data_IF_423883887257
#
_entry.id   IF_423883887257
#
_cell.length_a   1.000
_cell.length_b   1.000
_cell.length_c   1.000
_cell.angle_alpha   90.00
_cell.angle_beta   90.00
_cell.angle_gamma   90.00
#
_symmetry.space_group_name_H-M   'P 1'
#
loop_
_entity.id
_entity.type
_entity.pdbx_description
1 polymer ?
#
# COMPACT_ATOMS: atom_id res chain seq x y z
N UNK A 1 11.37 13.24 10.16
CA UNK A 1 10.41 12.71 11.01
C UNK A 1 9.34 11.69 10.20
N UNK A 2 9.27 10.71 10.80
CA UNK A 2 8.76 9.48 10.78
C UNK A 2 7.39 9.50 11.38
N UNK A 3 6.44 8.96 10.90
CA UNK A 3 5.18 8.17 11.31
C UNK A 3 5.92 7.31 12.52
N UNK A 4 5.17 7.36 13.67
CA UNK A 4 5.33 6.36 15.05
C UNK A 4 5.10 4.88 14.48
N UNK A 5 3.66 5.05 13.68
CA UNK A 5 2.93 3.49 13.35
C UNK A 5 2.12 4.30 11.82
N UNK A 6 2.61 2.98 10.95
CA UNK A 6 1.51 2.89 9.91
C UNK A 6 1.11 1.23 9.45
N UNK A 7 0.25 1.57 9.67
CA UNK A 7 -0.19 -0.12 9.45
C UNK A 7 -0.69 -0.57 7.89
N UNK A 8 0.38 -1.39 7.11
CA UNK A 8 -0.44 -1.81 6.34
C UNK A 8 -1.15 -3.40 6.28
N UNK A 9 -2.38 -3.47 5.40
CA UNK A 9 -3.19 -4.51 5.21
C UNK A 9 -2.89 -4.92 3.78
N UNK A 10 -2.99 -6.26 3.53
CA UNK A 10 -2.81 -7.03 2.62
C UNK A 10 -4.50 -8.25 2.78
N UNK A 11 -5.16 -7.87 0.92
CA UNK A 11 -5.68 -8.91 1.44
C UNK A 11 -6.16 -9.45 -0.58
N UNK A 12 -7.09 -10.00 -0.29
CA UNK A 12 -7.64 -10.46 -1.87
C UNK A 12 -6.35 -11.05 -2.94
N UNK A 13 -5.54 -12.08 -2.29
CA UNK A 13 -4.23 -12.40 -3.33
C UNK A 13 -3.00 -11.47 -2.87
N UNK A 14 -3.18 -10.01 -2.52
CA UNK A 14 -1.96 -9.24 -2.61
C UNK A 14 -1.05 -9.99 -1.48
N UNK A 15 -1.61 -10.69 -0.60
CA UNK A 15 -0.60 -11.08 0.50
C UNK A 15 0.51 -11.64 -0.26
N UNK A 16 0.20 -12.36 -0.93
CA UNK A 16 0.89 -13.86 -2.12
C UNK A 16 2.40 -12.87 -2.90
N UNK A 17 1.96 -11.66 -2.95
CA UNK A 17 3.68 -10.50 -3.04
C UNK A 17 4.25 -10.19 -1.99
N UNK A 18 3.91 -10.73 -0.68
CA UNK A 18 4.82 -10.12 0.35
C UNK A 18 4.71 -11.49 1.43
N UNK A 19 5.15 -12.85 0.77
CA UNK A 19 5.78 -13.61 1.41
C UNK A 19 4.52 -14.01 1.91
N UNK A 20 3.06 -14.25 1.81
CA UNK A 20 2.02 -14.39 2.69
C UNK A 20 1.36 -13.61 4.33
N UNK A 21 2.00 -12.62 4.06
CA UNK A 21 2.06 -11.40 5.27
C UNK A 21 0.76 -10.67 4.87
N UNK A 22 -0.38 -10.57 6.05
CA UNK A 22 -1.38 -10.14 6.04
C UNK A 22 -1.56 -8.50 6.62
N UNK A 23 -0.92 -8.80 7.57
CA UNK A 23 -0.30 -7.22 8.15
C UNK A 23 0.95 -6.98 8.21
N UNK A 24 1.88 -5.84 7.73
CA UNK A 24 2.76 -5.15 7.71
C UNK A 24 2.70 -3.78 8.72
N UNK A 25 3.39 -3.92 9.99
CA UNK A 25 3.39 -2.52 10.40
C UNK A 25 4.66 -1.89 10.15
N UNK A 26 4.56 -1.20 9.98
CA UNK A 26 5.47 0.09 9.49
C UNK A 26 5.61 0.79 11.02
N UNK A 27 6.87 0.70 11.38
CA UNK A 27 6.54 1.50 12.80
C UNK A 27 8.27 2.38 12.44
N UNK A 28 8.00 3.83 12.56
CA UNK A 28 9.26 4.34 12.62
C UNK A 28 9.90 4.52 11.46
N UNK A 29 9.12 3.81 9.92
CA UNK A 29 9.58 3.77 8.68
C UNK A 29 8.47 5.08 7.86
N UNK A 30 7.57 5.35 7.68
CA UNK A 30 6.99 6.38 6.86
C UNK A 30 7.45 7.48 7.30
N UNK A 31 8.27 8.38 6.35
CA UNK A 31 8.44 9.93 6.76
C UNK A 31 7.33 10.56 7.37
N UNK A 32 7.04 11.57 7.79
CA UNK A 32 6.22 12.87 7.83
C UNK A 32 5.50 13.66 6.61
N UNK A 33 4.40 13.40 6.33
CA UNK A 33 3.86 14.71 4.94
C UNK A 33 4.04 13.63 3.95
N UNK A 34 4.61 12.21 4.21
CA UNK A 34 4.35 11.24 3.13
C UNK A 34 3.21 10.87 2.26
N UNK A 35 3.08 10.28 1.15
CA UNK A 35 1.45 10.46 0.18
C UNK A 35 1.54 8.79 -0.03
N UNK A 36 0.43 8.58 -0.59
CA UNK A 36 0.04 6.75 -0.56
C UNK A 36 1.15 6.37 -1.84
N UNK A 37 1.32 7.51 -2.53
CA UNK A 37 2.33 7.11 -3.63
C UNK A 37 3.54 6.91 -2.94
N UNK A 38 4.17 7.69 -1.97
CA UNK A 38 5.23 7.38 -1.87
C UNK A 38 5.10 5.91 -0.72
N UNK A 39 4.48 5.73 -0.23
CA UNK A 39 4.08 4.42 0.64
C UNK A 39 4.30 3.09 -0.44
N UNK A 40 3.61 3.48 -1.86
CA UNK A 40 3.54 2.29 -2.85
C UNK A 40 4.88 2.02 -3.35
N UNK A 41 5.45 3.24 -3.33
CA UNK A 41 7.10 3.10 -4.01
C UNK A 41 7.56 2.09 -2.78
N UNK A 42 7.28 2.85 -1.51
CA UNK A 42 8.70 2.05 -0.42
C UNK A 42 8.33 0.77 -0.54
N UNK A 43 6.81 0.21 -0.23
CA UNK A 43 6.51 -1.07 0.08
C UNK A 43 7.15 -2.23 -1.44
N UNK A 44 7.09 -1.19 -2.65
CA UNK A 44 7.42 -1.75 -4.06
C UNK A 44 9.11 -2.37 -3.94
N UNK A 45 10.32 -1.15 -3.20
CA UNK A 45 11.35 -1.15 -2.84
C UNK A 45 11.79 -2.52 -2.27
N UNK A 46 11.23 -2.53 -1.05
CA UNK A 46 11.35 -3.15 0.81
C UNK A 46 10.87 -4.49 0.91
N UNK A 47 9.58 -4.13 0.61
CA UNK A 47 8.73 -5.49 1.40
C UNK A 47 8.16 -6.42 -0.16
N UNK A 48 7.85 -6.23 -1.06
CA UNK A 48 7.31 -7.09 -2.11
C UNK A 48 8.37 -8.17 -2.04
N UNK A 49 8.27 -9.44 -1.97
CA UNK A 49 8.94 -10.32 -2.26
C UNK A 49 9.12 -11.36 -3.11
N UNK A 50 7.88 -10.86 -3.95
CA UNK A 50 7.90 -11.70 -5.30
C UNK A 50 8.04 -10.26 -6.43
N UNK A 51 7.87 -10.64 -7.88
CA UNK A 51 8.12 -9.28 -8.75
C UNK A 51 7.42 -7.88 -8.56
N UNK A 52 8.03 -6.88 -8.41
CA UNK A 52 7.41 -5.79 -7.84
C UNK A 52 6.35 -5.14 -8.82
N UNK A 53 6.54 -5.70 -10.15
CA UNK A 53 5.33 -5.12 -11.63
C UNK A 53 4.24 -6.06 -11.37
N UNK A 54 4.10 -6.78 -10.44
CA UNK A 54 2.65 -7.27 -10.04
C UNK A 54 2.02 -6.64 -9.43
N UNK A 55 2.83 -5.86 -8.45
CA UNK A 55 2.03 -4.43 -7.11
C UNK A 55 1.63 -3.09 -7.94
N UNK A 56 2.35 -2.87 -8.85
CA UNK A 56 2.81 -1.30 -9.57
C UNK A 56 2.28 -1.71 -10.66
N UNK A 57 1.84 -0.32 -10.84
CA UNK A 57 1.56 -0.07 -12.55
C UNK A 57 3.14 0.19 -13.10
N UNK A 58 2.98 0.75 -14.78
CA UNK A 58 4.32 0.97 -15.32
C UNK A 58 5.45 2.15 -14.99
N UNK A 59 4.63 3.11 -14.21
CA UNK A 59 5.01 4.24 -13.25
C UNK A 59 5.42 4.05 -12.36
N UNK A 60 5.20 2.86 -11.19
CA UNK A 60 5.64 2.28 -10.34
C UNK A 60 5.09 3.72 -9.24
N UNK A 61 4.47 4.76 -9.07
CA UNK A 61 4.10 5.41 -8.31
C UNK A 61 1.95 5.51 -7.95
N UNK A 62 1.87 4.59 -8.73
CA UNK A 62 0.25 3.75 -8.26
C UNK A 62 0.15 2.09 -8.21
N UNK A 63 -0.54 1.83 -7.73
CA UNK A 63 -0.85 0.40 -7.99
C UNK A 63 -1.31 0.07 -9.26
N UNK A 64 -1.33 -1.38 -9.44
CA UNK A 64 -1.77 -2.16 -10.54
C UNK A 64 -3.07 -2.12 -10.85
N UNK A 65 -3.74 -1.77 -12.03
CA UNK A 65 -5.05 -1.58 -12.13
C UNK A 65 -5.61 -3.03 -11.86
N UNK A 66 -6.48 -2.94 -11.11
CA UNK A 66 -7.24 -4.07 -10.28
C UNK A 66 -6.61 -4.63 -8.93
N UNK A 67 -6.07 -3.53 -8.03
CA UNK A 67 -5.94 -3.59 -7.06
C UNK A 67 -6.28 -2.57 -6.24
N UNK A 68 -7.07 -2.42 -5.33
CA UNK A 68 -8.04 -1.39 -4.70
C UNK A 68 -7.01 -0.81 -3.65
N UNK A 69 -6.81 0.31 -3.23
CA UNK A 69 -6.17 0.91 -2.30
C UNK A 69 -7.25 1.44 -0.89
N UNK A 70 -7.74 1.26 0.26
CA UNK A 70 -8.55 2.21 0.75
C UNK A 70 -7.63 2.44 2.07
N UNK A 71 -7.77 4.13 2.53
CA UNK A 71 -7.51 4.39 3.79
C UNK A 71 -8.24 4.46 4.45
N UNK A 72 -7.67 3.77 6.49
CA UNK A 72 -9.08 3.45 6.93
C UNK A 72 -10.51 3.33 6.73
N UNK A 73 -10.52 2.13 5.60
CA UNK A 73 -11.39 1.19 4.87
C UNK A 73 -12.52 2.43 4.06
N UNK A 74 -11.93 3.51 3.79
CA UNK A 74 -12.30 4.73 2.70
C UNK A 74 -11.60 4.27 1.36
N UNK A 75 -12.29 4.24 0.23
CA UNK A 75 -11.41 4.57 -0.74
C UNK A 75 -10.50 5.42 -1.14
N UNK A 76 -9.21 5.06 -1.38
CA UNK A 76 -8.23 6.23 -1.60
C UNK A 76 -8.44 7.34 -2.76
N UNK A 77 -9.35 6.58 -3.58
CA UNK A 77 -9.72 8.14 -4.94
C UNK A 77 -10.63 8.71 -4.55
N UNK A 78 -11.38 8.86 -3.37
CA UNK A 78 -12.19 9.85 -2.46
C UNK A 78 -11.41 10.48 -1.58
N UNK A 79 -10.54 10.26 -1.07
CA UNK A 79 -9.43 11.09 0.03
C UNK A 79 -8.49 11.80 -0.70
N UNK A 80 -8.45 11.59 -2.12
CA UNK A 80 -7.75 12.60 -2.78
C UNK A 80 -6.43 11.63 -4.07
N UNK A 81 -6.87 10.38 -3.92
CA UNK A 81 -6.22 8.97 -4.32
C UNK A 81 -4.71 8.94 -3.91
N UNK A 82 -3.48 8.81 -4.68
CA UNK A 82 -2.34 8.45 -4.44
C UNK A 82 -1.87 9.64 -3.63
N UNK A 83 -1.88 11.18 -3.81
CA UNK A 83 -1.52 12.15 -3.09
C UNK A 83 -2.19 12.17 -1.77
N UNK A 84 -2.87 11.14 -1.17
CA UNK A 84 -3.71 11.50 0.27
C UNK A 84 -2.23 11.10 0.95
N UNK A 85 -2.24 12.59 1.77
CA UNK A 85 -0.89 12.68 2.77
C UNK A 85 -1.47 11.63 3.85
N UNK A 86 -0.42 10.81 4.61
CA UNK A 86 -1.10 9.56 5.65
C UNK A 86 -0.09 10.52 6.30
N UNK A 87 -1.19 10.32 7.61
CA UNK A 87 -1.47 10.31 9.19
C UNK A 87 -0.80 9.41 10.19
N UNK A 88 -0.38 9.70 11.42
CA UNK A 88 -0.13 8.60 12.14
C UNK A 88 -1.09 7.98 12.34
N UNK A 89 -0.88 6.64 12.71
CA UNK A 89 -2.19 5.32 13.07
C UNK A 89 -2.83 5.14 11.65
N UNK A 90 -2.52 5.59 10.37
CA UNK A 90 -3.56 5.32 9.62
C UNK A 90 -3.11 3.92 9.11
N UNK A 91 -4.48 3.12 8.78
CA UNK A 91 -4.12 2.02 8.36
C UNK A 91 -4.90 1.91 6.60
N UNK A 92 -3.74 1.42 5.63
CA UNK A 92 -4.23 1.35 4.30
C UNK A 92 -3.93 -0.24 4.15
N UNK A 93 -4.99 -0.41 3.50
CA UNK A 93 -5.37 -1.54 2.91
C UNK A 93 -5.22 -2.00 1.25
N UNK A 94 -4.43 -3.05 0.53
CA UNK A 94 -4.25 -3.22 -0.75
C UNK A 94 -5.10 -4.85 -1.09
N UNK A 95 -6.02 -4.33 -1.82
CA UNK A 95 -7.12 -4.93 -1.71
C UNK A 95 -7.05 -5.70 -3.02
N UNK A 96 -6.24 -6.97 -4.08
CA UNK A 96 -6.60 -7.52 -5.43
C UNK A 96 -8.00 -7.80 -5.74
N UNK A 97 -8.57 -7.16 -6.17
CA UNK A 97 -9.82 -7.23 -6.94
C UNK A 97 -10.12 -8.17 -8.28
N UNK A 98 -8.62 -8.71 -8.79
CA UNK A 98 -8.90 -9.27 -10.08
C UNK A 98 -8.20 -10.48 -10.00
N UNK A 99 -8.12 -11.55 -8.76
CA UNK A 99 -7.77 -12.92 -8.79
C UNK A 99 -9.58 -13.60 -8.73
N UNK A 100 -9.55 -13.78 -10.05
CA UNK A 100 -10.60 -14.56 -10.78
C UNK A 100 -9.78 -15.85 -11.38
N UNK A 101 -9.73 -16.78 -11.02
CA UNK A 101 -9.71 -18.45 -11.29
C UNK A 101 -8.18 -18.59 -11.31
#
# INVERSE_FOLDING_TARGET
MTHRKIKVVLSGGCELLFDKEVNIPLADVVPVGATVAQLIDLLRRGYVKERPELFVDATGANVRPGILVLVNGCDAEVLGGVEHVLEDGDEVEFVSTLHGG
#
